data_IF_107517871495
#
_entry.id   IF_107517871495
#
_cell.length_a   1.000
_cell.length_b   1.000
_cell.length_c   1.000
_cell.angle_alpha   90.00
_cell.angle_beta   90.00
_cell.angle_gamma   90.00
#
_symmetry.space_group_name_H-M   'P 1'
#
loop_
_entity.id
_entity.type
_entity.pdbx_description
1 polymer ?
#
# COMPACT_ATOMS: atom_id res chain seq x y z
N UNK A 1 -68.58 25.89 1.36
CA UNK A 1 -67.48 25.51 0.46
C UNK A 1 -65.76 25.61 1.23
N UNK A 2 -65.52 23.99 1.02
CA UNK A 2 -64.03 23.76 1.82
C UNK A 2 -63.35 23.80 0.82
N UNK A 3 -62.23 24.11 0.71
CA UNK A 3 -61.33 24.13 -0.23
C UNK A 3 -60.16 23.31 0.37
N UNK A 4 -60.60 21.54 -0.44
CA UNK A 4 -58.92 20.87 -0.12
C UNK A 4 -58.36 21.18 -1.05
N UNK A 5 -56.80 21.86 -1.18
CA UNK A 5 -55.96 21.79 -1.82
C UNK A 5 -54.93 20.34 -1.64
N UNK A 6 -54.73 19.91 -2.56
CA UNK A 6 -53.70 18.67 -2.36
C UNK A 6 -52.26 18.87 -2.77
N UNK A 7 -51.70 18.96 -1.87
CA UNK A 7 -49.98 18.94 -2.18
C UNK A 7 -49.33 18.07 -2.66
N UNK A 8 -49.22 17.90 -4.26
CA UNK A 8 -48.23 16.48 -4.80
C UNK A 8 -46.99 16.58 -4.49
N UNK A 9 -46.25 15.84 -3.49
CA UNK A 9 -44.96 15.85 -3.09
C UNK A 9 -44.43 14.86 -4.28
N UNK A 10 -43.97 15.26 -5.24
CA UNK A 10 -43.06 14.46 -6.37
C UNK A 10 -41.44 14.18 -5.93
N UNK A 11 -41.86 12.97 -5.24
CA UNK A 11 -40.05 12.52 -4.74
C UNK A 11 -39.68 12.01 -6.07
N UNK A 12 -37.99 12.90 -5.75
CA UNK A 12 -37.52 12.88 -7.25
C UNK A 12 -36.63 11.21 -6.50
N UNK A 13 -36.68 10.65 -7.65
CA UNK A 13 -35.56 9.17 -7.09
C UNK A 13 -34.48 9.49 -8.18
N UNK A 14 -33.54 9.60 -7.29
CA UNK A 14 -32.46 9.49 -7.80
C UNK A 14 -32.02 8.04 -8.56
N UNK A 15 -31.55 7.93 -9.54
CA UNK A 15 -31.28 6.78 -10.92
C UNK A 15 -30.01 6.21 -10.47
N UNK A 16 -29.51 5.69 -9.13
CA UNK A 16 -28.07 5.28 -9.36
C UNK A 16 -28.02 4.15 -10.69
N UNK A 17 -26.78 4.88 -11.34
CA UNK A 17 -26.79 4.42 -12.80
C UNK A 17 -25.69 3.06 -13.18
N UNK A 18 -26.03 1.94 -12.79
CA UNK A 18 -25.41 0.80 -12.52
C UNK A 18 -25.07 0.63 -14.36
N UNK A 19 -23.90 1.14 -14.56
CA UNK A 19 -23.32 1.32 -16.06
C UNK A 19 -23.31 -0.22 -16.31
N UNK A 20 -23.67 -0.33 -16.96
CA UNK A 20 -24.17 -1.73 -17.74
C UNK A 20 -22.98 -2.33 -17.92
N UNK A 21 -22.35 -3.76 -17.78
CA UNK A 21 -20.90 -4.37 -17.72
C UNK A 21 -20.65 -4.04 -19.12
N UNK A 22 -21.69 -4.23 -20.39
CA UNK A 22 -20.99 -4.57 -21.63
C UNK A 22 -20.66 -2.51 -22.13
N UNK A 23 -21.00 -1.59 -21.52
CA UNK A 23 -20.46 -0.23 -22.08
C UNK A 23 -19.24 -0.22 -21.37
N UNK A 24 -19.41 -0.83 -19.97
CA UNK A 24 -18.00 -0.46 -19.56
C UNK A 24 -16.89 -1.42 -20.00
N UNK A 25 -16.95 -2.81 -20.65
CA UNK A 25 -16.19 -2.87 -21.47
C UNK A 25 -15.58 -2.86 -23.00
N UNK A 26 -16.71 -2.18 -23.66
CA UNK A 26 -16.38 -1.26 -24.78
C UNK A 26 -15.66 -0.16 -24.88
N UNK A 27 -15.89 0.76 -23.25
CA UNK A 27 -14.95 1.93 -23.10
C UNK A 27 -13.56 1.26 -22.70
N UNK A 28 -13.12 0.01 -22.28
CA UNK A 28 -11.53 -0.50 -22.13
C UNK A 28 -10.88 -0.92 -23.85
N UNK A 29 -12.03 -1.12 -24.30
CA UNK A 29 -11.87 -1.63 -25.63
C UNK A 29 -11.36 -0.14 -26.66
N UNK A 30 -12.00 0.78 -26.54
CA UNK A 30 -11.81 2.20 -27.19
C UNK A 30 -10.54 2.61 -26.84
N UNK A 31 -10.85 3.02 -25.27
CA UNK A 31 -9.02 2.95 -24.69
C UNK A 31 -7.81 2.15 -25.64
N UNK A 32 -8.10 1.01 -25.35
CA UNK A 32 -7.01 0.60 -26.00
C UNK A 32 -6.50 0.56 -27.78
N UNK A 33 -8.11 0.56 -28.43
CA UNK A 33 -7.38 1.17 -29.68
C UNK A 33 -6.93 2.86 -29.68
N UNK A 34 -7.73 3.66 -29.27
CA UNK A 34 -6.97 4.69 -29.55
C UNK A 34 -5.75 4.85 -29.01
N UNK A 35 -5.28 3.98 -28.02
CA UNK A 35 -3.89 3.81 -27.18
C UNK A 35 -2.96 3.65 -28.51
N UNK A 36 -3.34 2.77 -29.43
CA UNK A 36 -2.33 2.24 -30.41
C UNK A 36 -2.49 2.94 -31.63
N UNK A 37 -3.19 3.88 -31.91
CA UNK A 37 -3.34 4.56 -32.92
C UNK A 37 -4.24 5.60 -33.61
N UNK A 38 -4.18 6.04 -34.11
CA UNK A 38 -5.08 7.37 -35.20
C UNK A 38 -6.34 7.26 -35.81
N UNK A 39 -7.38 7.28 -35.08
CA UNK A 39 -8.70 6.87 -35.30
C UNK A 39 -9.92 7.90 -35.58
N UNK A 40 -10.39 8.08 -36.84
CA UNK A 40 -11.71 8.49 -37.33
C UNK A 40 -12.68 8.24 -36.42
N UNK A 41 -14.12 9.33 -35.82
CA UNK A 41 -15.36 8.63 -35.24
C UNK A 41 -15.88 7.49 -36.32
N UNK A 42 -15.60 7.62 -37.20
CA UNK A 42 -16.46 6.51 -38.41
C UNK A 42 -15.82 5.43 -38.56
N UNK A 43 -14.77 5.35 -38.26
CA UNK A 43 -14.00 4.20 -37.87
C UNK A 43 -14.07 3.05 -36.52
N UNK A 44 -13.77 4.09 -35.83
CA UNK A 44 -14.75 3.74 -34.09
C UNK A 44 -16.14 3.23 -34.56
N UNK A 45 -16.97 3.64 -35.06
CA UNK A 45 -18.25 3.44 -35.09
C UNK A 45 -18.57 2.19 -35.64
N UNK A 46 -17.63 1.71 -36.61
CA UNK A 46 -17.98 0.77 -37.54
C UNK A 46 -16.86 0.00 -36.96
N UNK A 47 -16.28 -0.45 -36.09
CA UNK A 47 -15.03 -0.99 -35.72
C UNK A 47 -16.01 -1.72 -34.64
N UNK A 48 -17.28 -0.84 -33.72
CA UNK A 48 -17.05 -1.60 -32.19
C UNK A 48 -19.45 -1.16 -32.43
N UNK A 49 -19.43 -1.45 -34.12
CA UNK A 49 -20.92 -1.31 -34.45
C UNK A 49 -21.66 -0.56 -33.77
N UNK A 50 -21.42 0.48 -33.70
CA UNK A 50 -22.14 1.41 -32.84
C UNK A 50 -22.14 3.34 -33.65
N UNK A 51 -23.36 3.97 -33.39
CA UNK A 51 -23.44 5.04 -33.73
C UNK A 51 -21.87 5.94 -33.44
N UNK A 52 -21.71 7.19 -33.98
CA UNK A 52 -20.81 8.66 -34.00
C UNK A 52 -21.26 8.57 -33.02
N UNK A 53 -22.29 9.02 -32.22
CA UNK A 53 -22.66 9.82 -31.59
C UNK A 53 -22.53 9.17 -30.19
N UNK A 54 -22.69 7.95 -30.06
CA UNK A 54 -21.96 6.92 -29.33
C UNK A 54 -20.42 7.18 -28.66
N UNK A 55 -19.65 7.25 -29.84
CA UNK A 55 -18.43 7.31 -30.22
C UNK A 55 -18.01 8.33 -29.51
N UNK A 56 -18.49 9.81 -29.58
CA UNK A 56 -18.45 11.21 -28.96
C UNK A 56 -18.67 10.94 -27.92
N UNK A 57 -19.81 10.27 -27.13
CA UNK A 57 -20.05 9.91 -26.29
C UNK A 57 -18.80 9.45 -25.20
N UNK A 58 -18.65 8.86 -25.16
CA UNK A 58 -16.91 7.89 -25.41
C UNK A 58 -16.20 8.43 -24.93
N UNK A 59 -16.02 9.60 -26.16
CA UNK A 59 -14.54 10.46 -25.77
C UNK A 59 -14.87 11.68 -25.15
N UNK A 60 -16.46 12.24 -24.49
CA UNK A 60 -15.99 13.09 -23.90
C UNK A 60 -16.12 12.50 -22.17
N UNK A 61 -16.54 11.32 -22.13
CA UNK A 61 -16.41 10.58 -20.89
C UNK A 61 -14.89 10.52 -20.58
N UNK A 62 -14.12 10.01 -21.60
CA UNK A 62 -12.59 10.21 -21.33
C UNK A 62 -12.22 11.30 -20.92
N UNK A 63 -12.40 12.17 -21.84
CA UNK A 63 -12.02 13.92 -21.33
C UNK A 63 -12.42 14.14 -19.70
N UNK A 64 -13.73 13.70 -19.65
CA UNK A 64 -13.63 13.96 -18.39
C UNK A 64 -13.06 13.27 -17.07
N UNK A 65 -12.27 11.94 -17.20
CA UNK A 65 -11.51 11.47 -16.47
C UNK A 65 -10.28 11.56 -16.93
N UNK A 66 -9.63 12.49 -17.41
CA UNK A 66 -8.49 13.44 -17.42
C UNK A 66 -7.19 12.44 -18.52
N UNK A 67 -8.03 11.43 -19.51
CA UNK A 67 -7.35 11.21 -20.52
C UNK A 67 -6.75 12.52 -21.63
N UNK A 68 -5.74 12.43 -21.67
CA UNK A 68 -5.16 13.57 -22.87
C UNK A 68 -6.26 13.17 -24.61
N UNK A 69 -6.77 13.19 -24.58
CA UNK A 69 -7.40 13.31 -26.35
C UNK A 69 -7.00 14.05 -27.17
N UNK A 70 -6.14 14.06 -28.27
CA UNK A 70 -5.91 14.89 -29.14
C UNK A 70 -6.29 14.16 -30.92
N UNK A 71 -6.39 15.00 -31.49
CA UNK A 71 -6.82 15.11 -32.82
C UNK A 71 -5.79 15.34 -33.91
N UNK A 72 -5.24 14.50 -34.94
CA UNK A 72 -4.43 14.64 -36.18
C UNK A 72 -5.11 15.79 -37.37
N UNK A 73 -4.32 16.23 -38.25
CA UNK A 73 -4.45 17.33 -38.98
C UNK A 73 -5.38 16.37 -40.37
N UNK A 74 -5.92 14.93 -39.83
CA UNK A 74 -6.76 14.42 -40.72
C UNK A 74 -8.25 13.66 -39.71
N UNK A 75 -8.13 14.71 -38.87
CA UNK A 75 -9.24 14.45 -37.95
C UNK A 75 -9.56 13.35 -36.95
N UNK A 76 -8.34 12.56 -37.12
CA UNK A 76 -8.14 11.11 -36.24
C UNK A 76 -7.80 11.68 -35.03
N UNK A 77 -8.81 10.83 -34.01
CA UNK A 77 -8.74 11.06 -32.43
C UNK A 77 -7.42 9.74 -31.96
N UNK A 78 -6.57 10.41 -30.74
CA UNK A 78 -6.06 9.36 -30.47
C UNK A 78 -5.90 9.66 -28.87
N UNK A 79 -5.60 9.09 -28.04
CA UNK A 79 -4.81 9.06 -26.78
C UNK A 79 -3.61 9.40 -26.88
N UNK A 80 -2.80 10.49 -26.10
CA UNK A 80 -1.31 11.09 -26.30
C UNK A 80 -0.94 10.09 -25.04
N UNK A 81 -0.45 9.56 -25.58
CA UNK A 81 0.72 7.94 -24.65
C UNK A 81 1.86 8.93 -24.51
N UNK A 82 2.84 8.23 -23.46
CA UNK A 82 4.38 8.82 -23.21
C UNK A 82 4.50 8.95 -24.78
N UNK A 83 4.80 8.21 -25.42
CA UNK A 83 5.54 7.90 -26.66
C UNK A 83 5.59 9.17 -27.99
N UNK A 84 5.03 10.31 -27.25
CA UNK A 84 4.88 11.65 -27.69
C UNK A 84 5.52 12.75 -27.41
N UNK A 85 5.71 12.63 -25.74
CA UNK A 85 6.54 13.35 -24.80
C UNK A 85 7.83 13.04 -24.68
N UNK A 86 9.08 13.49 -25.01
CA UNK A 86 10.18 12.99 -24.30
C UNK A 86 10.76 12.83 -22.97
N UNK A 87 9.72 13.13 -22.09
CA UNK A 87 9.70 13.58 -20.65
C UNK A 87 9.13 12.00 -20.45
N UNK A 88 8.25 11.54 -20.83
CA UNK A 88 8.08 10.24 -20.32
C UNK A 88 7.27 9.18 -21.20
N UNK A 89 8.45 9.15 -22.28
CA UNK A 89 8.78 7.84 -22.38
C UNK A 89 10.00 6.75 -21.82
N UNK A 90 8.70 5.62 -21.27
CA UNK A 90 9.21 4.40 -20.19
C UNK A 90 9.87 3.50 -21.65
N UNK A 91 10.83 2.94 -20.70
CA UNK A 91 11.69 2.06 -21.51
C UNK A 91 10.54 0.58 -20.86
N UNK A 92 10.53 -0.17 -21.64
CA UNK A 92 10.14 -1.74 -21.45
C UNK A 92 10.65 -2.61 -20.58
N UNK A 93 10.38 -3.22 -19.76
CA UNK A 93 10.59 -4.36 -18.99
C UNK A 93 11.82 -4.99 -19.58
N UNK A 94 11.73 -5.23 -20.90
CA UNK A 94 12.59 -6.02 -22.19
C UNK A 94 13.50 -5.09 -22.09
N UNK A 95 13.58 -4.05 -22.52
CA UNK A 95 14.24 -2.91 -22.89
C UNK A 95 14.90 -2.39 -21.99
N UNK A 96 14.70 -2.41 -20.46
CA UNK A 96 15.39 -2.21 -19.19
C UNK A 96 16.19 -3.20 -18.86
N UNK A 97 15.96 -4.51 -19.27
CA UNK A 97 17.12 -5.82 -18.49
C UNK A 97 17.68 -5.67 -19.64
N UNK A 98 17.77 -5.54 -21.44
CA UNK A 98 18.94 -5.48 -22.15
C UNK A 98 20.42 -3.87 -21.75
N UNK A 99 19.54 -2.35 -21.08
CA UNK A 99 20.31 -1.66 -20.85
C UNK A 99 20.83 -1.99 -19.75
N UNK A 100 20.44 -2.58 -19.02
CA UNK A 100 21.09 -2.61 -17.56
C UNK A 100 21.82 -3.83 -17.43
N UNK A 101 22.02 -4.65 -18.80
CA UNK A 101 23.22 -5.83 -18.95
C UNK A 101 23.90 -4.78 -19.57
N UNK A 102 23.83 -3.69 -20.22
CA UNK A 102 24.79 -3.33 -21.61
C UNK A 102 25.81 -2.57 -20.16
N UNK A 103 24.65 -1.48 -18.92
CA UNK A 103 25.38 -0.36 -18.26
C UNK A 103 26.19 -1.45 -16.94
N UNK A 104 25.75 -2.50 -16.65
CA UNK A 104 26.40 -3.70 -16.08
C UNK A 104 27.72 -4.18 -16.83
N UNK A 105 27.79 -4.72 -18.19
CA UNK A 105 29.03 -5.12 -18.96
C UNK A 105 30.12 -4.21 -19.28
N UNK A 106 29.49 -3.15 -19.70
CA UNK A 106 30.23 -1.68 -20.32
C UNK A 106 30.76 -0.75 -19.71
N UNK A 107 29.95 -0.46 -18.62
CA UNK A 107 30.13 0.93 -17.67
C UNK A 107 31.33 0.48 -16.31
N UNK A 108 32.33 -0.90 -16.05
CA UNK A 108 32.83 -1.24 -15.36
C UNK A 108 33.90 -0.01 -15.01
N UNK A 109 33.47 0.35 -13.59
CA UNK A 109 35.07 1.74 -13.50
C UNK A 109 34.55 2.65 -13.41
N UNK A 110 32.84 2.91 -13.90
CA UNK A 110 32.39 4.56 -13.96
C UNK A 110 31.55 4.94 -12.56
N UNK A 111 31.95 6.02 -11.92
CA UNK A 111 31.05 6.57 -11.01
C UNK A 111 29.49 6.49 -11.46
N UNK A 112 29.50 6.90 -12.23
CA UNK A 112 28.00 6.83 -12.82
C UNK A 112 27.42 6.21 -12.41
N UNK A 113 27.73 4.47 -13.14
CA UNK A 113 27.02 3.03 -13.43
C UNK A 113 26.40 2.98 -12.34
N UNK A 114 26.21 2.66 -10.77
CA UNK A 114 25.29 2.66 -10.02
C UNK A 114 24.14 3.87 -9.78
N UNK A 115 24.70 5.11 -10.37
CA UNK A 115 23.59 6.31 -10.46
C UNK A 115 22.47 6.16 -11.64
N UNK A 116 22.73 5.20 -12.58
CA UNK A 116 22.98 5.13 -13.74
C UNK A 116 21.95 4.27 -13.39
N UNK A 117 21.79 2.56 -12.97
CA UNK A 117 21.22 1.79 -12.69
C UNK A 117 19.92 2.31 -11.50
N UNK A 118 20.27 2.77 -11.03
CA UNK A 118 19.04 3.41 -9.67
C UNK A 118 17.98 4.32 -10.78
N UNK A 119 18.30 5.22 -11.69
CA UNK A 119 17.67 6.20 -12.25
C UNK A 119 16.57 5.23 -13.59
N UNK A 120 17.74 4.10 -13.53
CA UNK A 120 16.90 3.47 -14.85
C UNK A 120 15.58 2.68 -14.02
N UNK A 121 16.09 1.99 -12.86
CA UNK A 121 15.09 1.03 -12.14
C UNK A 121 14.32 2.38 -11.79
N UNK A 122 14.31 2.86 -11.24
CA UNK A 122 13.05 4.44 -10.77
C UNK A 122 12.73 5.10 -12.08
N UNK A 123 12.84 5.06 -13.54
CA UNK A 123 12.43 5.05 -14.47
C UNK A 123 11.23 4.23 -14.96
N UNK A 124 11.81 2.85 -14.77
CA UNK A 124 11.21 2.00 -15.63
C UNK A 124 9.70 1.63 -14.38
N UNK A 125 9.47 1.90 -13.43
CA UNK A 125 8.70 2.41 -12.49
C UNK A 125 7.00 3.23 -12.58
N UNK A 126 6.90 3.06 -13.79
CA UNK A 126 5.65 3.30 -14.04
C UNK A 126 5.09 1.85 -13.88
N UNK A 127 5.34 1.14 -13.23
CA UNK A 127 4.48 -0.02 -12.64
C UNK A 127 3.20 -0.18 -13.19
N UNK A 128 3.34 -1.44 -13.72
CA UNK A 128 2.51 -2.36 -14.15
C UNK A 128 0.80 -1.87 -13.97
N UNK A 129 -0.21 -1.66 -14.43
CA UNK A 129 -1.80 -1.25 -14.26
C UNK A 129 -2.28 -1.80 -13.14
N UNK A 130 -2.35 -2.90 -12.43
CA UNK A 130 -2.41 -3.74 -11.45
C UNK A 130 -1.69 -2.52 -9.97
N UNK A 131 -0.45 -2.56 -9.92
CA UNK A 131 -0.07 -1.26 -8.66
C UNK A 131 -0.56 0.10 -9.28
N UNK A 132 -0.93 0.73 -9.81
CA UNK A 132 -1.75 1.74 -10.21
C UNK A 132 -3.07 1.49 -9.69
N UNK A 133 -3.82 0.31 -9.95
CA UNK A 133 -5.38 0.07 -9.01
C UNK A 133 -4.95 -0.32 -7.67
N UNK A 134 -3.85 -1.05 -7.73
CA UNK A 134 -3.41 -0.96 -5.55
C UNK A 134 -3.08 0.98 -5.25
N UNK A 135 -2.71 1.64 -5.86
CA UNK A 135 -2.88 2.92 -5.01
C UNK A 135 -4.61 3.63 -5.40
N UNK A 136 -4.85 3.42 -6.18
CA UNK A 136 -6.04 3.61 -6.73
C UNK A 136 -6.84 3.38 -5.33
N UNK A 137 -7.19 2.36 -5.27
CA UNK A 137 -7.55 1.23 -3.78
C UNK A 137 -7.04 2.23 -2.51
N UNK A 138 -6.02 2.13 -2.46
CA UNK A 138 -5.36 2.58 -0.98
C UNK A 138 -5.76 4.46 -1.02
N UNK A 139 -5.65 4.79 -1.94
CA UNK A 139 -6.46 6.48 -2.19
C UNK A 139 -7.84 6.03 -1.38
N UNK A 140 -8.63 5.09 -1.87
CA UNK A 140 -10.58 5.22 -1.37
C UNK A 140 -9.94 4.58 -0.14
N UNK A 141 -8.95 3.86 0.29
CA UNK A 141 -9.25 3.50 1.69
C UNK A 141 -9.00 4.93 2.56
N UNK A 142 -7.81 5.69 2.33
CA UNK A 142 -7.76 6.84 3.17
C UNK A 142 -8.57 7.59 3.13
N UNK A 143 -9.39 8.34 2.24
CA UNK A 143 -10.03 8.80 2.25
C UNK A 143 -11.57 8.65 3.32
N UNK A 144 -12.37 7.31 2.60
CA UNK A 144 -12.82 6.69 3.78
C UNK A 144 -12.55 6.71 5.32
N UNK A 145 -11.09 6.05 5.76
CA UNK A 145 -10.42 6.36 6.99
C UNK A 145 -10.89 7.57 7.99
N UNK A 146 -10.24 8.58 6.52
CA UNK A 146 -10.11 10.01 7.06
C UNK A 146 -12.06 10.65 7.58
N UNK A 147 -12.50 10.08 6.74
CA UNK A 147 -13.64 10.78 7.07
C UNK A 147 -14.09 9.89 8.42
N UNK A 148 -14.31 8.45 8.37
CA UNK A 148 -14.40 7.67 9.65
C UNK A 148 -13.99 8.22 10.82
N UNK A 149 -12.17 8.58 11.03
CA UNK A 149 -11.77 9.21 12.04
C UNK A 149 -12.46 10.35 12.07
N UNK A 150 -12.86 11.76 11.27
CA UNK A 150 -13.45 13.11 11.62
C UNK A 150 -14.80 12.80 12.08
N UNK A 151 -15.43 11.68 11.77
CA UNK A 151 -17.14 11.70 12.44
C UNK A 151 -16.97 10.52 13.47
N UNK A 152 -15.95 10.14 14.35
CA UNK A 152 -15.74 9.11 15.31
C UNK A 152 -16.80 8.32 14.63
N UNK A 153 -16.33 7.13 13.65
CA UNK A 153 -17.50 6.10 13.46
C UNK A 153 -16.43 4.87 13.31
N UNK A 154 -17.00 3.84 13.74
CA UNK A 154 -15.96 2.69 13.53
C UNK A 154 -16.09 2.21 11.66
N UNK A 155 -15.25 1.20 11.85
CA UNK A 155 -15.50 0.99 10.19
C UNK A 155 -15.05 -0.86 10.29
N UNK A 156 -15.52 -1.35 9.38
CA UNK A 156 -14.79 -2.69 9.15
C UNK A 156 -13.76 -3.16 8.08
N UNK A 157 -12.16 -3.43 8.43
CA UNK A 157 -11.58 -3.49 7.47
C UNK A 157 -11.88 -5.14 6.84
N UNK A 158 -12.82 -4.96 5.82
CA UNK A 158 -12.61 -6.48 5.35
C UNK A 158 -11.66 -7.25 4.81
N UNK A 159 -11.97 -8.40 5.32
CA UNK A 159 -10.65 -9.45 4.64
C UNK A 159 -9.22 -9.07 4.58
N UNK A 160 -9.04 -8.26 6.25
CA UNK A 160 -7.60 -7.70 6.25
C UNK A 160 -6.90 -9.27 6.97
N UNK A 161 -5.30 -9.18 5.61
CA UNK A 161 -4.58 -10.29 5.75
C UNK A 161 -3.19 -10.04 7.03
N UNK A 162 -3.71 -10.90 7.61
CA UNK A 162 -2.82 -10.62 9.07
C UNK A 162 -1.66 -11.38 8.89
N UNK A 163 -0.48 -11.25 8.82
CA UNK A 163 0.60 -11.69 8.88
C UNK A 163 0.92 -12.21 10.19
N UNK A 164 0.46 -11.76 11.63
CA UNK A 164 0.87 -12.24 12.23
C UNK A 164 -0.14 -14.05 13.01
N UNK A 165 -1.10 -13.93 12.63
CA UNK A 165 -2.19 -14.68 12.99
C UNK A 165 -2.02 -15.74 12.00
N UNK A 166 -1.57 -15.58 10.71
CA UNK A 166 -1.89 -15.74 9.61
C UNK A 166 -3.12 -16.61 8.94
N UNK A 167 -4.16 -15.20 9.38
CA UNK A 167 -5.34 -15.57 9.08
C UNK A 167 -5.68 -14.40 7.94
N UNK A 168 -6.83 -14.50 7.30
CA UNK A 168 -7.77 -13.58 6.50
C UNK A 168 -9.17 -13.31 7.16
N UNK A 169 -9.30 -12.51 7.86
CA UNK A 169 -10.69 -12.20 8.65
C UNK A 169 -10.86 -10.68 9.20
N UNK A 170 -12.13 -10.21 9.07
CA UNK A 170 -12.93 -8.66 8.93
C UNK A 170 -12.52 -8.39 10.33
N UNK A 171 -12.23 -7.24 10.25
CA UNK A 171 -11.89 -6.48 11.67
C UNK A 171 -12.91 -5.36 11.88
N UNK A 172 -13.23 -4.94 13.05
CA UNK A 172 -14.08 -4.09 13.58
C UNK A 172 -12.72 -3.03 14.37
N UNK A 173 -13.02 -1.85 13.72
CA UNK A 173 -11.92 -1.46 14.27
C UNK A 173 -11.83 0.43 14.60
N UNK A 174 -12.06 0.63 15.78
CA UNK A 174 -12.13 2.35 15.77
C UNK A 174 -10.97 2.81 14.92
N UNK A 175 -10.73 3.41 13.82
CA UNK A 175 -9.65 4.36 13.12
C UNK A 175 -9.24 5.73 14.09
N UNK A 176 -7.83 6.05 14.62
CA UNK A 176 -7.08 6.48 15.32
C UNK A 176 -6.64 7.90 14.14
N UNK A 177 -5.35 7.25 13.95
CA UNK A 177 -4.67 8.42 13.01
C UNK A 177 -3.70 7.44 11.95
N UNK A 178 -3.37 8.29 11.10
CA UNK A 178 -2.16 7.35 10.09
C UNK A 178 -0.49 7.16 10.78
N UNK A 179 -1.13 6.24 10.19
CA UNK A 179 0.75 6.05 10.27
C UNK A 179 2.08 6.45 9.69
N UNK A 180 2.98 6.38 9.18
CA UNK A 180 4.15 6.68 8.43
C UNK A 180 3.29 7.31 6.65
N UNK A 181 3.69 8.01 5.65
CA UNK A 181 3.69 8.19 4.58
C UNK A 181 1.85 6.94 4.03
N UNK A 182 0.57 7.49 5.28
CA UNK A 182 -0.73 6.63 4.95
C UNK A 182 -0.35 5.32 4.12
N UNK A 183 0.58 4.71 4.67
CA UNK A 183 0.90 3.28 4.07
C UNK A 183 0.30 2.30 5.34
N UNK A 184 -0.59 2.98 6.52
CA UNK A 184 -1.10 1.83 7.64
C UNK A 184 -1.67 3.09 8.38
N UNK A 185 -2.86 2.58 9.04
CA UNK A 185 -3.69 3.29 9.86
C UNK A 185 -3.42 2.72 11.42
N UNK A 186 -3.40 3.38 12.44
CA UNK A 186 -3.30 3.28 13.42
C UNK A 186 -4.90 2.62 13.95
N UNK A 187 -5.41 1.72 14.73
CA UNK A 187 -6.68 1.87 14.61
C UNK A 187 -7.36 0.97 16.34
N UNK A 188 -7.85 1.30 16.90
CA UNK A 188 -8.39 0.49 18.16
C UNK A 188 -9.41 -1.08 17.62
N UNK A 189 -8.88 -2.03 17.85
CA UNK A 189 -8.95 -3.77 17.29
C UNK A 189 -10.47 -3.43 18.34
N UNK A 190 -11.66 -3.49 18.31
CA UNK A 190 -12.86 -3.84 19.07
C UNK A 190 -13.17 -5.08 19.67
N UNK A 191 -11.93 -6.17 18.90
CA UNK A 191 -12.50 -7.55 19.69
C UNK A 191 -11.40 -8.04 21.06
N UNK A 192 -10.08 -7.15 20.80
CA UNK A 192 -9.62 -7.40 22.16
C UNK A 192 -8.78 -5.95 22.79
N UNK A 193 -10.10 -4.92 22.50
CA UNK A 193 -9.60 -3.69 22.65
C UNK A 193 -7.90 -3.12 22.52
N UNK A 194 -7.19 -3.37 22.05
CA UNK A 194 -5.92 -2.79 21.78
C UNK A 194 -5.65 -2.05 20.25
N UNK A 195 -5.07 -1.06 20.44
CA UNK A 195 -4.82 -0.01 19.34
C UNK A 195 -3.47 -0.97 18.71
N UNK A 196 -3.88 -0.84 17.29
CA UNK A 196 -2.86 -1.86 16.55
C UNK A 196 -2.46 -0.60 15.43
N UNK A 197 -1.32 -1.51 14.87
CA UNK A 197 -1.39 -0.98 13.38
C UNK A 197 -1.66 -1.90 12.02
N UNK A 198 -2.66 -1.25 11.48
CA UNK A 198 -3.05 -1.97 10.27
C UNK A 198 -2.38 -1.35 8.28
N UNK A 199 -1.42 -2.25 8.10
CA UNK A 199 -1.59 -1.96 6.69
C UNK A 199 -2.48 -1.81 5.55
N UNK A 200 -2.21 -0.89 5.06
CA UNK A 200 -3.46 -0.49 3.86
C UNK A 200 -3.39 -1.91 2.59
N UNK A 201 -2.47 -1.96 2.13
CA UNK A 201 -2.00 -3.12 1.47
C UNK A 201 -2.81 -4.34 1.73
N UNK A 202 -2.95 -4.83 2.81
CA UNK A 202 -3.26 -5.87 3.44
C UNK A 202 -4.69 -6.13 3.62
N UNK A 203 -5.51 -4.71 3.23
CA UNK A 203 -7.35 -4.92 3.58
C UNK A 203 -7.35 -5.11 2.39
N UNK A 204 -8.40 -6.09 2.33
CA UNK A 204 -9.67 -6.30 0.79
C UNK A 204 -10.52 -5.25 0.68
N UNK A 205 -11.26 -3.89 1.48
CA UNK A 205 -11.82 -3.63 1.52
C UNK A 205 -12.56 -2.78 2.77
N UNK A 206 -12.94 -1.62 2.62
CA UNK A 206 -13.10 -0.71 4.01
C UNK A 206 -14.54 -0.47 4.00
N UNK A 207 -15.38 -0.50 4.59
CA UNK A 207 -16.80 -0.34 4.77
C UNK A 207 -17.11 0.75 6.35
N UNK A 208 -17.36 1.44 5.57
CA UNK A 208 -18.34 2.23 7.02
C UNK A 208 -19.45 1.70 7.84
N UNK A 209 -19.30 1.72 8.95
CA UNK A 209 -20.59 1.29 9.83
C UNK A 209 -21.07 2.55 10.62
N UNK A 210 -22.62 2.93 10.47
CA UNK A 210 -22.92 3.30 11.52
C UNK A 210 -22.88 3.43 12.61
N UNK A 211 -22.13 2.70 13.06
CA UNK A 211 -21.93 2.61 14.51
C UNK A 211 -20.97 4.16 14.98
N UNK A 212 -21.29 4.78 16.42
CA UNK A 212 -19.93 5.93 16.64
C UNK A 212 -19.23 5.19 17.35
N UNK A 213 -17.48 5.92 17.81
CA UNK A 213 -16.67 5.45 18.73
C UNK A 213 -17.08 4.99 20.35
N UNK A 214 -16.45 3.02 20.67
CA UNK A 214 -17.48 2.65 21.89
C UNK A 214 -16.20 3.08 22.84
N UNK A 215 -14.91 2.61 22.37
CA UNK A 215 -13.76 2.51 23.08
C UNK A 215 -12.31 3.68 23.22
N UNK A 216 -13.52 4.84 22.83
CA UNK A 216 -12.41 6.11 23.07
C UNK A 216 -11.21 6.54 23.62
N UNK A 217 -11.86 5.97 24.81
CA UNK A 217 -10.81 6.09 26.31
C UNK A 217 -9.64 5.10 26.37
N UNK A 218 -9.54 4.07 25.59
CA UNK A 218 -8.52 3.17 24.97
C UNK A 218 -7.73 3.30 23.91
N UNK A 219 -7.95 4.57 22.56
CA UNK A 219 -7.54 4.93 22.23
C UNK A 219 -6.29 5.50 22.21
N UNK A 220 -5.12 4.71 22.80
CA UNK A 220 -3.66 5.18 22.86
C UNK A 220 -3.07 5.11 22.01
N UNK A 221 -1.92 5.82 21.83
CA UNK A 221 -1.05 6.18 20.85
C UNK A 221 0.01 5.44 21.25
N UNK A 222 -0.42 4.32 21.40
CA UNK A 222 0.84 2.73 21.24
C UNK A 222 2.03 3.52 20.38
N UNK A 223 3.02 3.82 20.95
CA UNK A 223 4.41 4.05 20.13
C UNK A 223 4.85 2.48 20.19
N UNK A 224 5.51 2.43 18.73
CA UNK A 224 5.77 0.98 18.41
C UNK A 224 7.11 0.86 19.09
N UNK A 225 7.34 -0.34 19.79
CA UNK A 225 8.44 -0.68 19.94
C UNK A 225 9.97 -0.66 19.40
N UNK A 226 11.19 -0.52 19.88
CA UNK A 226 12.57 -0.53 18.63
C UNK A 226 12.23 -1.58 17.08
N UNK A 227 11.57 -2.53 17.73
CA UNK A 227 11.33 -3.61 16.45
C UNK A 227 9.93 -3.48 15.92
N UNK A 228 9.33 -2.57 15.84
CA UNK A 228 8.09 -2.08 15.27
C UNK A 228 6.86 -3.07 15.37
N UNK A 229 6.74 -3.49 16.63
CA UNK A 229 5.80 -4.17 17.40
C UNK A 229 4.84 -2.75 18.26
N UNK A 230 3.26 -3.10 18.24
CA UNK A 230 2.74 -2.32 19.14
C UNK A 230 2.27 -3.52 20.07
N UNK A 231 2.29 -2.85 21.36
CA UNK A 231 2.01 -3.77 23.02
C UNK A 231 2.32 -2.63 23.74
N UNK A 232 2.20 -2.94 25.17
CA UNK A 232 3.35 -2.75 26.27
C UNK A 232 4.97 -2.97 26.13
N UNK A 233 5.64 -2.04 25.98
CA UNK A 233 7.06 -2.23 25.84
C UNK A 233 7.77 -2.70 27.32
N UNK A 234 6.65 -3.44 28.10
CA UNK A 234 7.53 -3.62 29.97
C UNK A 234 8.40 -4.69 29.79
N UNK A 235 8.77 -5.01 28.49
CA UNK A 235 9.45 -6.45 28.99
C UNK A 235 11.63 -6.05 28.18
N UNK A 236 12.61 -5.76 29.18
CA UNK A 236 13.36 -5.39 28.98
C UNK A 236 14.25 -6.88 28.02
N UNK A 237 15.10 -6.70 26.92
CA UNK A 237 16.32 -7.56 26.76
C UNK A 237 17.36 -7.13 26.68
N UNK A 238 18.73 -8.09 26.98
CA UNK A 238 19.83 -7.78 27.02
C UNK A 238 20.71 -8.70 26.16
N UNK A 239 21.75 -7.79 25.09
CA UNK A 239 22.21 -8.30 23.75
C UNK A 239 23.79 -8.19 23.74
N UNK A 240 24.68 -8.86 23.79
CA UNK A 240 26.00 -8.87 23.68
C UNK A 240 25.73 -9.11 21.80
N UNK A 241 26.14 -8.35 21.25
CA UNK A 241 26.35 -8.32 19.76
C UNK A 241 27.69 -7.83 19.18
N UNK A 242 28.06 -8.61 17.95
CA UNK A 242 29.40 -8.14 17.48
C UNK A 242 29.57 -6.78 16.81
N UNK A 243 30.75 -5.84 16.26
CA UNK A 243 30.55 -4.88 15.49
C UNK A 243 29.84 -5.15 14.47
N UNK A 244 29.19 -6.18 13.70
CA UNK A 244 28.52 -6.74 12.59
C UNK A 244 26.73 -6.06 12.93
N UNK A 245 26.46 -7.30 13.99
CA UNK A 245 25.69 -6.89 14.66
C UNK A 245 24.82 -5.90 15.23
N UNK A 246 25.88 -5.04 15.82
CA UNK A 246 26.00 -3.48 16.36
C UNK A 246 25.20 -2.80 14.61
N UNK A 247 26.18 -2.60 13.59
CA UNK A 247 26.31 -1.69 12.94
C UNK A 247 24.77 -2.34 11.88
N UNK A 248 24.22 -3.56 12.00
CA UNK A 248 22.96 -4.12 11.34
C UNK A 248 22.06 -3.01 12.34
N UNK A 249 21.63 -3.53 13.66
CA UNK A 249 20.42 -3.14 14.52
C UNK A 249 20.16 -1.61 14.15
N UNK A 250 21.45 -1.05 13.79
CA UNK A 250 21.70 0.92 13.90
C UNK A 250 20.77 0.91 12.81
N UNK A 251 21.24 0.08 11.37
CA UNK A 251 21.09 0.76 10.16
C UNK A 251 18.81 0.33 10.21
N UNK A 252 18.78 -1.07 10.45
CA UNK A 252 17.62 -1.44 10.35
C UNK A 252 16.70 -0.96 11.32
N UNK A 253 17.22 -0.68 12.60
CA UNK A 253 16.15 -0.27 13.87
C UNK A 253 16.60 1.53 14.90
N UNK A 254 16.74 2.36 14.04
CA UNK A 254 17.23 3.45 14.71
C UNK A 254 17.04 3.36 16.25
N UNK A 255 16.09 3.36 16.51
CA UNK A 255 15.15 3.69 17.82
C UNK A 255 16.43 2.77 19.01
N UNK A 256 16.67 2.06 18.43
CA UNK A 256 17.83 0.71 19.57
C UNK A 256 19.25 1.70 19.87
N UNK A 257 19.44 2.76 19.02
CA UNK A 257 21.07 3.36 18.96
C UNK A 257 20.98 3.83 21.03
N UNK A 258 19.78 4.36 21.57
CA UNK A 258 20.01 5.06 22.64
C UNK A 258 19.85 4.12 23.97
N UNK A 259 19.99 2.78 23.28
CA UNK A 259 19.75 1.74 24.41
C UNK A 259 21.35 0.67 23.99
N UNK A 260 22.12 1.62 23.24
CA UNK A 260 23.53 0.58 23.31
C UNK A 260 24.65 1.09 23.54
N UNK A 261 25.63 0.02 24.38
CA UNK A 261 26.61 0.96 25.21
C UNK A 261 27.65 0.10 24.61
N UNK A 262 28.80 0.83 24.27
CA UNK A 262 30.28 0.32 23.76
C UNK A 262 30.95 -0.50 24.85
N UNK A 263 31.80 -1.14 24.41
CA UNK A 263 32.65 -2.36 25.24
C UNK A 263 33.74 -2.30 24.48
N UNK A 264 34.75 -2.57 25.52
CA UNK A 264 36.33 -2.95 24.42
C UNK A 264 36.15 -3.78 22.94
N UNK A 265 35.43 -4.98 23.04
CA UNK A 265 35.85 -5.85 21.67
C UNK A 265 34.39 -5.72 21.37
N UNK A 266 32.91 -5.26 22.36
CA UNK A 266 31.10 -5.95 21.47
C UNK A 266 30.61 -4.89 21.69
N UNK A 267 29.42 -4.95 22.01
CA UNK A 267 28.46 -3.61 22.08
C UNK A 267 27.07 -4.90 22.58
N UNK A 268 26.83 -3.86 24.00
CA UNK A 268 25.81 -4.05 24.73
C UNK A 268 24.41 -3.36 24.71
N UNK A 269 23.73 -4.17 24.22
CA UNK A 269 21.96 -3.41 23.84
C UNK A 269 21.05 -4.05 24.90
N UNK A 270 20.40 -2.77 25.65
CA UNK A 270 19.68 -2.98 26.84
C UNK A 270 18.61 -2.38 26.69
N UNK A 271 17.32 -2.73 25.91
CA UNK A 271 16.14 -1.74 25.42
C UNK A 271 15.05 -2.86 25.70
N UNK A 272 13.70 -2.19 25.75
CA UNK A 272 12.37 -2.39 26.02
C UNK A 272 11.67 -2.93 24.33
N UNK A 273 10.95 -3.93 24.77
CA UNK A 273 10.46 -4.54 23.67
C UNK A 273 9.17 -4.76 24.19
N UNK A 274 7.69 -4.60 23.24
CA UNK A 274 6.52 -5.05 23.79
C UNK A 274 6.25 -5.96 23.17
N UNK A 275 7.01 -6.90 22.21
CA UNK A 275 7.09 -8.56 22.43
C UNK A 275 8.49 -9.11 21.61
N UNK A 276 8.37 -10.56 21.69
CA UNK A 276 9.70 -11.22 21.42
C UNK A 276 10.14 -11.26 19.64
N UNK A 277 8.59 -11.28 19.18
CA UNK A 277 8.69 -11.76 18.15
C UNK A 277 9.79 -10.75 17.24
N UNK A 278 9.65 -9.49 17.10
CA UNK A 278 10.23 -8.23 16.40
C UNK A 278 11.96 -8.65 16.50
N UNK A 279 12.33 -8.40 18.26
CA UNK A 279 13.76 -8.95 18.90
C UNK A 279 14.43 -10.41 17.93
N UNK A 280 13.74 -11.41 18.42
CA UNK A 280 13.86 -12.81 17.80
C UNK A 280 13.87 -12.86 16.29
N UNK A 281 13.51 -12.77 15.85
CA UNK A 281 13.97 -12.58 14.24
C UNK A 281 15.04 -11.86 13.93
N UNK A 282 15.40 -10.56 14.43
CA UNK A 282 16.80 -10.31 14.70
C UNK A 282 17.79 -10.73 14.91
N UNK A 283 17.78 -11.75 16.39
CA UNK A 283 18.83 -12.54 16.51
C UNK A 283 19.36 -13.68 16.08
N UNK A 284 18.02 -14.10 15.50
CA UNK A 284 17.59 -15.71 15.20
C UNK A 284 18.33 -15.62 13.62
N UNK A 285 18.48 -14.36 13.10
CA UNK A 285 19.05 -13.96 11.31
C UNK A 285 20.36 -13.75 11.75
N UNK A 286 21.17 -13.28 12.68
CA UNK A 286 22.49 -13.41 13.37
C UNK A 286 22.74 -13.93 14.31
N UNK A 287 21.97 -15.31 14.42
CA UNK A 287 22.37 -15.95 15.44
C UNK A 287 24.62 -16.72 15.83
N UNK A 288 25.24 -15.93 15.08
CA UNK A 288 26.42 -16.28 15.14
C UNK A 288 27.18 -15.43 15.78
N UNK A 289 26.28 -14.07 15.82
CA UNK A 289 27.25 -12.74 15.87
C UNK A 289 26.38 -11.66 17.09
N UNK A 290 25.32 -12.76 17.77
CA UNK A 290 24.43 -12.40 18.75
C UNK A 290 24.46 -12.99 19.96
N UNK A 291 24.99 -13.08 21.06
CA UNK A 291 24.50 -13.53 22.66
C UNK A 291 23.76 -12.68 23.13
N UNK A 292 22.52 -13.78 23.63
CA UNK A 292 21.29 -13.68 24.11
C UNK A 292 21.59 -13.15 25.94
N UNK A 293 21.94 -12.40 26.65
CA UNK A 293 22.40 -12.55 28.09
C UNK A 293 21.13 -12.35 29.22
N UNK A 294 19.95 -11.78 28.57
CA UNK A 294 18.90 -12.27 29.45
C UNK A 294 17.21 -11.37 28.55
N UNK A 295 16.10 -11.58 29.47
CA UNK A 295 16.17 -12.26 30.03
C UNK A 295 15.86 -13.73 29.75
N UNK A 296 15.38 -14.85 30.90
CA UNK A 296 15.16 -16.18 30.86
C UNK A 296 13.77 -16.58 29.52
N UNK A 297 12.94 -15.69 29.89
CA UNK A 297 11.97 -15.78 29.15
C UNK A 297 12.07 -15.83 27.76
N UNK A 298 13.35 -14.67 27.43
CA UNK A 298 13.62 -14.41 25.83
C UNK A 298 14.31 -15.12 25.36
N UNK A 299 15.42 -16.38 26.36
CA UNK A 299 15.75 -17.66 25.74
C UNK A 299 15.14 -18.52 25.55
N UNK A 300 13.73 -19.06 25.99
CA UNK A 300 12.84 -19.76 26.20
C UNK A 300 12.05 -19.75 25.15
N UNK A 301 11.91 -18.25 24.32
CA UNK A 301 11.17 -18.18 23.64
C UNK A 301 12.25 -18.39 22.09
N UNK A 302 13.07 -18.33 21.88
CA UNK A 302 14.05 -18.10 20.68
C UNK A 302 14.65 -19.82 20.66
N UNK A 303 14.49 -20.76 21.94
CA UNK A 303 14.92 -21.92 21.73
C UNK A 303 13.91 -22.54 20.97
N UNK A 304 12.25 -22.42 21.97
CA UNK A 304 11.11 -22.72 20.92
C UNK A 304 11.18 -23.07 19.71
N UNK A 305 11.59 -21.88 19.26
CA UNK A 305 11.35 -20.95 17.85
C UNK A 305 12.67 -22.03 17.01
N UNK A 306 13.69 -21.60 16.94
CA UNK A 306 14.68 -23.00 17.11
C UNK A 306 14.46 -24.44 16.91
N UNK A 307 13.58 -25.22 17.81
CA UNK A 307 13.56 -26.20 18.26
C UNK A 307 11.90 -26.91 16.88
N UNK A 308 11.24 -25.37 16.93
CA UNK A 308 9.66 -25.79 16.31
C UNK A 308 10.27 -26.18 14.28
N UNK A 309 11.22 -25.15 13.99
CA UNK A 309 12.08 -25.73 13.03
C UNK A 309 12.46 -26.64 12.46
N UNK A 310 13.12 -27.02 13.11
CA UNK A 310 14.03 -28.73 13.39
C UNK A 310 13.07 -29.92 13.60
N UNK A 311 11.67 -29.58 13.80
CA UNK A 311 10.78 -30.85 14.06
C UNK A 311 9.85 -31.15 12.90
N UNK A 312 10.34 -29.69 11.67
CA UNK A 312 9.10 -29.53 10.59
C UNK A 312 10.04 -29.93 9.23
N UNK A 313 11.33 -30.58 9.29
CA UNK A 313 12.28 -30.44 8.14
C UNK A 313 11.68 -32.45 8.32
#
# INVERSE_FOLDING_TARGET
>A
MKKKTAAKKTATKKKDSIIPQAKLLRLFQIIAVLKSGHWTIRQLADRFDTSDRTIYRYINLLEEVDFLIEKDFDNRYFIVTSDDDPTQAQFSMEETKLIKNLIQSGASGNPLKNLLLKKLSLNSELDSVPRLFVRARIGKFVDTLAEAIKDRKQVVLKNYHSAHSNEIRDRLVEPVHFGDNYQSIVALDTSDKVCKQFKLDRIGEVLEVNKPFEFESLHQKNQADIFGFTGDASTWITLHLTLRAYLLLREEFPLAVPYIEKQENSYLFNGPVANFEGAGRFVLGLMDEIRVAGPESFRAFLDAKVNARLINQ
#
